data_IF_863857010294
#
_entry.id   IF_863857010294
#
_cell.length_a   1.000
_cell.length_b   1.000
_cell.length_c   1.000
_cell.angle_alpha   90.00
_cell.angle_beta   90.00
_cell.angle_gamma   90.00
#
_symmetry.space_group_name_H-M   'P 1'
#
loop_
_entity.id
_entity.type
_entity.pdbx_description
1 polymer ?
#
# COMPACT_ATOMS: atom_id res chain seq x y z
N UNK A 1 -39.56 41.80 -20.61
CA UNK A 1 -39.82 40.83 -20.80
C UNK A 1 -37.88 40.42 -20.64
N UNK A 2 -37.24 40.70 -19.19
CA UNK A 2 -35.99 40.21 -19.05
C UNK A 2 -35.26 39.01 -18.80
N UNK A 3 -34.43 38.51 -19.52
CA UNK A 3 -34.38 37.24 -19.12
C UNK A 3 -33.47 36.94 -18.07
N UNK A 4 -34.15 35.44 -17.68
CA UNK A 4 -33.78 35.18 -16.50
C UNK A 4 -32.32 35.08 -15.99
N UNK A 5 -30.97 35.25 -15.45
CA UNK A 5 -29.45 35.54 -15.51
C UNK A 5 -29.26 33.82 -15.12
N UNK A 6 -28.53 32.88 -15.58
CA UNK A 6 -27.62 31.67 -15.50
C UNK A 6 -27.56 31.35 -14.16
N UNK A 7 -27.45 30.70 -13.13
CA UNK A 7 -27.05 30.12 -12.08
C UNK A 7 -25.72 30.75 -11.46
N UNK A 8 -25.05 30.43 -12.16
CA UNK A 8 -23.59 30.86 -12.10
C UNK A 8 -23.11 32.30 -11.55
N UNK A 9 -24.05 33.39 -12.29
CA UNK A 9 -24.37 34.49 -12.23
C UNK A 9 -24.86 34.90 -10.81
N UNK A 10 -26.06 34.09 -10.26
CA UNK A 10 -26.44 34.33 -8.93
C UNK A 10 -25.33 33.91 -7.90
N UNK A 11 -24.71 32.65 -8.22
CA UNK A 11 -23.59 32.13 -7.35
C UNK A 11 -22.57 33.47 -7.41
N UNK A 12 -22.09 33.56 -8.21
CA UNK A 12 -20.97 34.86 -8.35
C UNK A 12 -21.51 36.33 -7.33
N UNK A 13 -22.75 36.17 -7.25
CA UNK A 13 -23.44 37.55 -6.47
C UNK A 13 -23.39 37.11 -4.92
N UNK A 14 -23.69 35.61 -4.86
CA UNK A 14 -23.50 35.18 -3.22
C UNK A 14 -22.16 35.52 -2.92
N UNK A 15 -21.09 34.84 -3.69
CA UNK A 15 -19.82 34.85 -3.34
C UNK A 15 -19.23 36.33 -3.53
N UNK A 16 -19.81 37.41 -4.08
CA UNK A 16 -19.47 38.52 -3.65
C UNK A 16 -18.38 39.24 -4.97
N UNK A 17 -18.26 38.49 -5.56
CA UNK A 17 -17.37 38.41 -7.03
C UNK A 17 -17.85 39.01 -8.38
N UNK A 18 -19.09 39.67 -7.96
CA UNK A 18 -19.89 40.70 -8.82
C UNK A 18 -19.26 42.13 -9.08
N UNK A 19 -18.78 42.76 -10.07
CA UNK A 19 -18.76 44.32 -9.79
C UNK A 19 -19.89 44.94 -9.08
N UNK A 20 -19.69 46.02 -9.20
CA UNK A 20 -20.64 47.37 -7.98
C UNK A 20 -22.00 47.24 -9.17
N UNK A 21 -22.03 47.77 -10.64
CA UNK A 21 -22.84 47.68 -11.43
C UNK A 21 -23.70 46.40 -11.79
N UNK A 22 -22.87 45.09 -11.92
CA UNK A 22 -23.67 43.67 -11.97
C UNK A 22 -24.59 43.74 -10.87
N UNK A 23 -23.98 43.52 -9.64
CA UNK A 23 -24.42 43.59 -8.40
C UNK A 23 -26.00 44.56 -8.36
N UNK A 24 -25.71 45.51 -8.51
CA UNK A 24 -27.27 46.45 -8.65
C UNK A 24 -27.71 46.27 -9.50
N UNK A 25 -27.65 45.20 -11.11
CA UNK A 25 -28.62 45.25 -12.09
C UNK A 25 -29.26 43.77 -11.24
N UNK A 26 -28.69 42.70 -10.83
CA UNK A 26 -29.22 41.61 -10.51
C UNK A 26 -30.06 41.68 -9.26
N UNK A 27 -29.28 42.65 -8.45
CA UNK A 27 -30.36 42.71 -7.31
C UNK A 27 -31.56 43.31 -6.91
N UNK A 28 -31.48 44.19 -8.45
CA UNK A 28 -33.27 44.84 -9.06
C UNK A 28 -33.99 43.91 -10.00
N UNK A 29 -32.96 42.89 -9.84
CA UNK A 29 -33.96 41.07 -10.92
C UNK A 29 -34.17 40.74 -10.00
N UNK A 30 -33.32 40.61 -8.72
CA UNK A 30 -33.80 39.23 -7.34
C UNK A 30 -35.01 40.25 -6.72
N UNK A 31 -35.04 41.69 -6.81
CA UNK A 31 -36.48 42.16 -6.22
C UNK A 31 -37.68 42.05 -6.79
N UNK A 32 -37.80 41.45 -8.38
CA UNK A 32 -39.02 41.71 -9.16
C UNK A 32 -39.14 39.95 -9.70
N UNK A 33 -38.45 39.26 -9.48
CA UNK A 33 -38.44 37.54 -10.32
C UNK A 33 -38.26 36.54 -9.39
N UNK A 34 -39.57 35.72 -8.59
CA UNK A 34 -39.74 34.92 -8.05
C UNK A 34 -39.11 33.78 -8.17
N UNK A 35 -38.91 33.35 -9.42
CA UNK A 35 -38.09 32.09 -10.08
C UNK A 35 -36.24 32.48 -9.38
N UNK A 36 -35.74 33.17 -9.78
CA UNK A 36 -34.57 33.52 -9.44
C UNK A 36 -34.36 33.40 -8.05
N UNK A 37 -35.11 34.03 -6.98
CA UNK A 37 -35.33 34.60 -5.88
C UNK A 37 -35.23 32.91 -5.18
N UNK A 38 -35.80 32.38 -5.55
CA UNK A 38 -36.06 30.61 -5.11
C UNK A 38 -34.75 30.23 -5.30
N UNK A 39 -33.92 30.46 -6.59
CA UNK A 39 -32.73 29.84 -7.05
C UNK A 39 -31.73 30.31 -6.14
N UNK A 40 -31.73 31.65 -5.71
CA UNK A 40 -31.05 32.39 -4.74
C UNK A 40 -31.08 31.67 -2.84
N UNK A 41 -32.32 31.27 -2.82
CA UNK A 41 -32.68 30.72 -1.65
C UNK A 41 -32.20 29.57 -1.35
N UNK A 42 -32.01 28.65 -2.57
CA UNK A 42 -31.37 27.05 -2.79
C UNK A 42 -30.30 26.99 -2.57
N UNK A 43 -29.37 28.00 -2.98
CA UNK A 43 -28.31 28.08 -3.15
C UNK A 43 -27.58 28.48 -2.08
N UNK A 44 -28.59 29.48 -1.31
CA UNK A 44 -27.95 29.60 0.54
C UNK A 44 -28.05 28.78 1.04
N UNK A 45 -29.07 28.08 0.97
CA UNK A 45 -29.33 26.88 1.82
C UNK A 45 -27.96 25.61 1.59
N UNK A 46 -27.69 25.29 0.66
CA UNK A 46 -27.03 24.38 0.18
C UNK A 46 -25.44 24.71 0.73
N UNK A 47 -25.32 26.29 0.55
CA UNK A 47 -24.03 26.92 0.85
C UNK A 47 -23.99 26.77 2.50
N UNK A 48 -25.13 26.85 3.24
CA UNK A 48 -25.24 26.77 4.97
C UNK A 48 -24.97 25.27 5.32
N UNK A 49 -25.77 24.36 4.44
CA UNK A 49 -25.37 23.09 4.70
C UNK A 49 -24.11 22.71 4.81
N UNK A 50 -23.50 22.68 3.43
CA UNK A 50 -21.76 22.64 2.94
C UNK A 50 -21.18 23.02 4.20
N UNK A 51 -21.20 24.48 4.92
CA UNK A 51 -20.30 24.85 6.04
C UNK A 51 -20.36 24.55 6.93
N UNK A 52 -22.19 23.42 7.44
CA UNK A 52 -21.85 23.21 8.48
C UNK A 52 -21.42 21.77 8.54
N UNK A 53 -21.84 21.06 7.52
CA UNK A 53 -21.08 19.59 7.24
C UNK A 53 -19.37 19.35 6.94
N UNK A 54 -18.76 20.64 6.67
CA UNK A 54 -17.81 20.68 6.62
C UNK A 54 -17.09 20.70 8.16
N UNK A 55 -17.68 21.89 8.71
CA UNK A 55 -17.23 22.32 10.19
C UNK A 55 -17.31 20.94 11.44
N UNK A 56 -18.74 20.24 10.64
CA UNK A 56 -18.56 18.86 11.88
C UNK A 56 -17.40 18.33 11.34
N UNK A 57 -17.25 17.97 10.05
CA UNK A 57 -16.14 16.71 9.51
C UNK A 57 -14.70 17.62 10.00
N UNK A 58 -14.64 18.69 10.05
CA UNK A 58 -13.08 18.99 10.37
C UNK A 58 -13.04 19.92 11.54
N UNK A 59 -14.23 19.91 12.35
CA UNK A 59 -14.08 20.31 14.40
C UNK A 59 -12.62 19.28 14.79
N UNK A 60 -11.74 19.99 15.52
CA UNK A 60 -10.82 19.26 15.86
C UNK A 60 -12.01 18.71 16.37
N UNK A 61 -11.84 16.87 16.70
CA UNK A 61 -11.98 16.07 17.99
C UNK A 61 -11.32 17.06 19.27
N UNK A 62 -11.90 16.66 19.81
CA UNK A 62 -11.71 17.13 21.57
C UNK A 62 -10.54 16.27 21.86
N UNK A 63 -9.44 16.81 22.06
CA UNK A 63 -8.00 16.01 22.73
C UNK A 63 -7.99 15.04 23.34
N UNK A 64 -8.96 14.70 23.96
CA UNK A 64 -9.30 13.81 25.32
C UNK A 64 -10.46 12.59 24.77
N UNK A 65 -11.14 12.63 23.88
CA UNK A 65 -12.35 11.83 23.78
C UNK A 65 -11.81 10.44 23.07
N UNK A 66 -10.98 9.75 24.15
CA UNK A 66 -10.90 8.51 23.80
C UNK A 66 -12.11 7.57 23.25
N UNK A 67 -11.93 7.38 21.71
CA UNK A 67 -12.87 6.80 20.91
C UNK A 67 -13.09 5.89 21.54
N UNK A 68 -13.83 5.28 22.24
CA UNK A 68 -13.92 3.78 22.38
C UNK A 68 -14.08 3.42 21.02
N UNK A 69 -13.05 2.35 20.20
CA UNK A 69 -13.51 1.67 18.91
C UNK A 69 -13.74 0.61 19.01
N UNK A 70 -13.47 -0.01 20.46
CA UNK A 70 -14.51 -1.89 20.25
C UNK A 70 -16.09 -1.16 21.00
N UNK A 71 -16.31 -0.38 21.49
CA UNK A 71 -17.91 -0.15 21.76
C UNK A 71 -18.23 0.21 20.13
N UNK A 72 -17.57 1.12 19.42
CA UNK A 72 -17.90 1.56 18.65
C UNK A 72 -18.24 0.68 17.43
N UNK A 73 -17.31 -0.24 17.08
CA UNK A 73 -17.54 -1.25 16.72
C UNK A 73 -18.55 -2.29 16.73
N UNK A 74 -18.81 -2.69 18.28
CA UNK A 74 -19.95 -3.18 18.05
C UNK A 74 -20.90 -2.80 18.41
N UNK A 75 -21.23 -1.73 18.59
CA UNK A 75 -22.34 -0.84 18.27
C UNK A 75 -22.92 -0.34 16.43
N UNK A 76 -21.63 -1.04 15.55
CA UNK A 76 -21.95 -0.78 14.18
C UNK A 76 -22.22 -2.36 13.75
N UNK A 77 -21.53 -3.43 14.40
CA UNK A 77 -21.67 -4.69 14.13
C UNK A 77 -23.30 -5.11 14.95
N UNK A 78 -23.61 -4.44 15.39
CA UNK A 78 -24.84 -4.40 16.08
C UNK A 78 -26.41 -4.21 15.17
N UNK A 79 -26.07 -2.53 14.64
CA UNK A 79 -26.78 -1.99 13.62
C UNK A 79 -26.70 -2.69 12.01
N UNK A 80 -25.70 -3.27 12.04
CA UNK A 80 -25.81 -3.93 10.76
C UNK A 80 -26.55 -5.86 10.66
N UNK A 81 -26.39 -6.25 12.03
CA UNK A 81 -26.97 -7.55 12.06
C UNK A 81 -28.54 -7.19 12.80
N UNK A 82 -28.93 -6.03 13.34
CA UNK A 82 -30.05 -5.61 13.32
C UNK A 82 -30.81 -6.02 11.86
N UNK A 83 -31.79 -6.57 11.47
CA UNK A 83 -32.52 -6.89 10.19
C UNK A 83 -33.52 -5.13 9.87
N UNK A 84 -33.04 -4.71 8.95
CA UNK A 84 -33.51 -3.69 8.28
C UNK A 84 -34.99 -3.01 9.33
N UNK A 85 -35.40 -2.08 9.75
CA UNK A 85 -36.25 -1.51 10.45
C UNK A 85 -36.61 -0.82 8.28
N UNK A 86 -37.62 -1.74 8.09
CA UNK A 86 -38.06 -1.74 7.39
C UNK A 86 -38.86 -0.07 7.08
N UNK A 87 -38.64 0.60 6.34
CA UNK A 87 -39.71 1.81 5.39
C UNK A 87 -40.39 0.92 4.83
N UNK A 88 -41.45 1.78 5.55
CA UNK A 88 -42.68 0.79 4.89
C UNK A 88 -42.83 1.11 3.27
N UNK A 89 -43.09 -0.03 2.98
CA UNK A 89 -43.48 -0.15 1.60
C UNK A 89 -44.77 0.07 1.56
N UNK A 90 -45.36 0.17 0.01
CA UNK A 90 -46.88 0.12 -0.04
C UNK A 90 -47.03 -1.50 0.35
N UNK A 91 -48.28 -1.26 1.01
CA UNK A 91 -49.13 -2.60 1.17
C UNK A 91 -49.53 -3.86 0.55
N UNK A 92 -49.45 -5.12 -0.05
CA UNK A 92 -50.02 -6.04 -0.77
C UNK A 92 -49.36 -7.13 0.37
N UNK A 93 -51.12 -7.64 0.10
CA UNK A 93 -52.01 -8.60 0.49
C UNK A 93 -51.49 -10.29 1.24
N UNK A 94 -51.96 -10.89 2.07
CA UNK A 94 -51.36 -11.59 2.73
C UNK A 94 -51.20 -13.01 2.46
N UNK A 95 -49.95 -13.77 2.81
CA UNK A 95 -49.65 -15.41 2.51
C UNK A 95 -50.30 -16.25 3.28
N UNK A 96 -50.74 -17.19 2.98
CA UNK A 96 -51.71 -18.65 3.10
C UNK A 96 -50.34 -19.70 3.60
N UNK A 97 -50.03 -20.44 4.80
CA UNK A 97 -49.63 -20.84 5.31
C UNK A 97 -49.12 -22.60 5.02
N UNK A 98 -47.67 -22.54 4.52
CA UNK A 98 -46.85 -23.96 4.31
C UNK A 98 -45.67 -24.10 5.73
N UNK A 99 -46.52 -25.17 5.76
CA UNK A 99 -45.55 -26.45 7.22
C UNK A 99 -44.49 -26.51 7.30
N UNK A 100 -44.00 -25.73 8.56
CA UNK A 100 -42.84 -26.21 8.76
C UNK A 100 -42.11 -27.65 8.80
N UNK A 101 -40.88 -28.10 8.79
CA UNK A 101 -40.71 -29.74 8.62
C UNK A 101 -39.03 -29.77 9.18
N UNK A 102 -38.57 -28.85 9.61
CA UNK A 102 -37.32 -29.27 10.52
C UNK A 102 -37.58 -29.17 12.01
N UNK A 103 -38.77 -29.27 12.49
CA UNK A 103 -39.01 -29.30 14.15
C UNK A 103 -38.87 -31.03 14.77
N UNK A 104 -37.68 -31.98 14.11
CA UNK A 104 -37.83 -33.13 14.46
C UNK A 104 -36.33 -33.49 14.12
N UNK A 105 -35.19 -33.19 15.40
CA UNK A 105 -33.99 -33.94 15.30
C UNK A 105 -33.21 -33.62 16.91
N UNK A 106 -33.93 -32.88 17.95
CA UNK A 106 -33.69 -33.01 19.06
C UNK A 106 -34.02 -34.49 20.02
N UNK A 107 -32.97 -35.49 19.68
CA UNK A 107 -33.46 -36.62 20.58
C UNK A 107 -32.33 -37.43 20.32
N UNK A 108 -30.63 -37.18 20.32
CA UNK A 108 -30.35 -38.22 20.93
C UNK A 108 -28.35 -37.57 21.42
N UNK A 109 -28.83 -37.26 22.52
CA UNK A 109 -28.11 -37.11 23.79
C UNK A 109 -28.19 -37.43 24.90
N UNK A 110 -27.33 -39.11 24.94
CA UNK A 110 -26.56 -40.02 26.08
C UNK A 110 -26.11 -41.42 25.65
N UNK A 111 -24.52 -40.95 25.37
CA UNK A 111 -23.65 -42.31 26.31
C UNK A 111 -22.81 -41.47 26.52
N UNK A 112 -22.39 -41.10 27.75
CA UNK A 112 -20.97 -41.11 28.55
C UNK A 112 -20.51 -42.26 29.24
N UNK A 113 -19.13 -41.51 29.58
CA UNK A 113 -17.72 -42.28 30.23
C UNK A 113 -17.25 -43.24 30.15
N UNK A 114 -15.35 -43.05 30.30
CA UNK A 114 -14.52 -44.09 30.87
C UNK A 114 -13.44 -44.09 29.53
N UNK A 115 -12.00 -43.81 30.04
CA UNK A 115 -11.43 -43.57 31.44
C UNK A 115 -10.03 -42.75 31.03
N UNK A 116 -9.47 -41.81 31.95
CA UNK A 116 -8.31 -41.11 32.38
C UNK A 116 -7.15 -41.96 32.11
N UNK A 117 -5.88 -42.03 31.23
CA UNK A 117 -4.53 -41.74 31.43
C UNK A 117 -4.15 -40.80 31.08
N UNK A 118 -3.63 -40.27 31.84
CA UNK A 118 -2.22 -39.31 32.37
C UNK A 118 -1.19 -39.89 32.10
N UNK A 119 -0.39 -39.46 32.08
CA UNK A 119 1.25 -39.59 31.78
C UNK A 119 1.88 -40.21 30.50
N UNK A 120 2.32 -39.38 29.90
CA UNK A 120 3.95 -39.10 29.09
C UNK A 120 4.25 -38.31 28.18
N UNK A 121 3.10 -37.16 28.27
CA UNK A 121 3.62 -36.51 26.91
C UNK A 121 4.59 -34.96 27.31
N UNK A 122 4.28 -34.56 28.73
CA UNK A 122 5.26 -33.53 29.15
C UNK A 122 6.33 -33.71 29.17
N UNK A 123 6.84 -34.86 28.55
CA UNK A 123 8.30 -34.68 28.69
C UNK A 123 9.00 -34.43 27.24
N UNK A 124 8.60 -34.34 26.05
CA UNK A 124 8.77 -33.68 24.60
C UNK A 124 9.47 -32.57 24.42
N UNK A 125 8.67 -31.49 25.14
CA UNK A 125 8.13 -29.82 25.25
C UNK A 125 9.75 -29.02 25.46
N UNK A 126 10.28 -30.04 26.70
CA UNK A 126 11.96 -29.46 27.07
C UNK A 126 13.10 -29.37 26.38
N UNK A 127 12.91 -30.14 25.49
CA UNK A 127 14.46 -30.40 24.67
C UNK A 127 14.43 -28.78 23.77
N UNK A 128 15.67 -28.29 23.83
CA UNK A 128 15.93 -27.12 22.96
C UNK A 128 16.21 -27.42 21.68
N UNK A 129 16.36 -28.54 21.56
CA UNK A 129 17.04 -28.87 20.09
C UNK A 129 16.02 -29.89 19.48
N UNK A 130 14.36 -29.44 19.34
CA UNK A 130 13.39 -29.86 18.33
C UNK A 130 12.76 -28.86 17.63
N UNK A 131 13.21 -27.36 18.04
CA UNK A 131 12.97 -26.34 16.99
C UNK A 131 13.01 -26.20 15.61
N UNK A 132 14.67 -26.83 15.25
CA UNK A 132 15.27 -27.18 14.14
C UNK A 132 13.90 -28.65 13.43
N UNK A 133 12.87 -27.93 12.80
CA UNK A 133 12.28 -28.69 12.16
C UNK A 133 12.94 -27.96 10.68
N UNK A 134 13.75 -28.57 9.93
CA UNK A 134 14.41 -27.66 8.88
C UNK A 134 13.57 -27.79 7.90
N UNK A 135 12.90 -26.88 7.44
CA UNK A 135 11.96 -26.12 6.18
C UNK A 135 13.58 -26.25 5.09
N UNK A 136 14.02 -27.17 4.20
CA UNK A 136 14.20 -26.95 2.91
C UNK A 136 13.37 -25.38 2.82
N UNK A 137 13.71 -23.95 2.72
CA UNK A 137 13.05 -22.99 2.50
C UNK A 137 13.50 -23.03 0.91
N UNK A 138 12.53 -22.80 -0.14
CA UNK A 138 12.74 -22.56 -1.40
C UNK A 138 11.99 -21.03 -0.94
N UNK A 139 13.14 -20.64 -1.61
CA UNK A 139 12.93 -19.16 -1.14
C UNK A 139 12.14 -19.14 -3.26
N UNK A 140 10.84 -18.93 -2.89
CA UNK A 140 9.90 -18.72 -3.93
C UNK A 140 10.48 -17.26 -5.09
N UNK A 141 11.06 -16.35 -4.36
CA UNK A 141 11.54 -15.39 -5.40
C UNK A 141 13.14 -15.75 -5.83
N UNK A 142 13.56 -15.81 -7.02
CA UNK A 142 14.51 -16.16 -8.04
C UNK A 142 14.90 -14.55 -8.98
N UNK A 143 14.24 -13.56 -8.99
CA UNK A 143 14.39 -12.49 -9.81
C UNK A 143 15.57 -12.41 -10.27
N UNK A 144 15.62 -12.71 -11.98
CA UNK A 144 16.17 -11.98 -13.07
C UNK A 144 15.59 -10.93 -14.13
N UNK A 145 14.54 -10.30 -13.97
CA UNK A 145 13.64 -9.81 -14.60
C UNK A 145 12.95 -8.69 -13.87
N UNK A 146 12.86 -7.36 -14.11
CA UNK A 146 12.51 -6.28 -13.78
C UNK A 146 11.30 -6.15 -14.55
N UNK A 147 10.12 -5.92 -13.86
CA UNK A 147 9.12 -4.95 -15.04
C UNK A 147 8.31 -3.65 -14.05
N UNK A 148 7.93 -2.87 -15.09
CA UNK A 148 6.88 -1.61 -14.22
C UNK A 148 5.55 -1.97 -13.67
N UNK A 149 5.46 -1.53 -12.90
CA UNK A 149 4.08 -1.52 -12.69
C UNK A 149 3.62 0.13 -11.64
N UNK A 150 2.60 0.73 -12.51
CA UNK A 150 2.02 2.22 -12.42
C UNK A 150 1.02 2.37 -11.19
N UNK A 151 1.41 3.72 -10.35
CA UNK A 151 0.86 3.51 -9.04
C UNK A 151 0.37 5.12 -9.29
N UNK A 152 -0.81 5.91 -8.76
CA UNK A 152 -1.09 6.75 -8.79
C UNK A 152 -1.24 7.23 -7.61
N UNK A 153 -1.12 8.73 -7.91
CA UNK A 153 -1.30 9.33 -6.23
C UNK A 153 -1.50 8.95 -5.12
N UNK A 154 -3.42 8.35 -5.63
CA UNK A 154 -3.98 8.20 -4.31
C UNK A 154 -3.73 6.65 -3.76
N UNK A 155 -3.33 5.73 -4.72
CA UNK A 155 -3.18 4.60 -4.83
C UNK A 155 -1.54 4.64 -3.41
N UNK A 156 -0.51 5.50 -4.08
CA UNK A 156 0.35 5.27 -3.55
C UNK A 156 -0.62 5.66 -1.62
N UNK A 157 -0.94 7.12 -1.53
CA UNK A 157 -1.53 7.35 -0.31
C UNK A 157 -1.79 6.26 0.94
N UNK A 158 -2.88 5.38 -0.60
CA UNK A 158 -3.55 4.25 0.76
C UNK A 158 -2.73 3.40 0.70
N UNK A 159 -1.29 2.83 0.37
CA UNK A 159 -0.03 1.76 0.78
C UNK A 159 0.33 2.53 1.93
N UNK A 160 1.12 3.88 1.55
CA UNK A 160 1.28 4.70 3.05
C UNK A 160 0.50 4.89 4.25
N UNK A 161 -0.57 4.83 4.48
CA UNK A 161 -1.10 5.08 5.04
C UNK A 161 -1.80 3.63 6.24
N UNK A 162 -1.86 2.22 5.56
CA UNK A 162 -1.33 0.68 5.34
C UNK A 162 -0.07 0.71 6.20
N UNK A 163 1.03 0.96 5.97
CA UNK A 163 2.08 0.50 6.44
C UNK A 163 2.54 2.48 7.58
N UNK A 164 1.88 2.87 7.52
CA UNK A 164 2.29 4.36 8.53
C UNK A 164 2.46 3.69 10.13
N UNK A 165 3.63 3.71 10.81
CA UNK A 165 3.69 3.56 12.61
C UNK A 165 4.45 1.59 12.35
N UNK A 166 4.41 0.92 11.61
CA UNK A 166 4.79 -0.18 11.42
C UNK A 166 6.46 -0.07 11.69
N UNK A 167 7.32 0.75 12.28
CA UNK A 167 8.68 0.86 12.61
C UNK A 167 8.99 0.13 13.73
N UNK A 168 9.32 -1.54 13.76
CA UNK A 168 9.27 -2.34 14.85
C UNK A 168 8.49 -2.63 15.53
N UNK A 169 8.14 -4.27 15.75
CA UNK A 169 7.10 -4.68 16.87
C UNK A 169 6.14 -4.83 16.17
N UNK A 170 4.90 -5.04 16.77
CA UNK A 170 3.63 -6.20 16.27
C UNK A 170 2.96 -4.97 16.35
N UNK A 171 1.88 -5.09 14.73
CA UNK A 171 0.67 -4.76 14.44
C UNK A 171 -0.14 -5.84 14.06
N UNK A 172 -1.62 -5.55 14.75
CA UNK A 172 -2.51 -6.25 14.07
C UNK A 172 -3.49 -5.54 13.44
N UNK A 173 -3.36 -5.87 11.65
CA UNK A 173 -4.17 -5.30 11.24
C UNK A 173 -5.75 -6.32 11.21
N UNK A 174 -6.44 -5.77 11.62
CA UNK A 174 -8.72 -5.63 11.85
C UNK A 174 -8.72 -6.58 10.74
N UNK A 175 -9.24 -7.61 11.15
CA UNK A 175 -9.82 -8.61 9.85
C UNK A 175 -8.66 -9.74 9.06
N UNK A 176 -7.53 -9.84 9.40
CA UNK A 176 -6.36 -10.08 8.54
C UNK A 176 -5.65 -10.43 9.74
N UNK A 177 -5.07 -10.14 10.59
CA UNK A 177 -3.73 -11.24 11.11
C UNK A 177 -3.12 -10.23 12.08
N UNK A 178 -2.19 -10.88 12.25
CA UNK A 178 -0.60 -10.11 13.23
C UNK A 178 0.61 -10.42 12.48
N UNK A 179 0.89 -9.05 12.32
CA UNK A 179 2.26 -8.74 11.66
C UNK A 179 3.44 -8.04 12.40
N UNK A 180 4.60 -8.92 12.90
CA UNK A 180 5.78 -8.52 13.68
C UNK A 180 7.01 -8.00 12.81
N UNK A 181 7.40 -6.99 12.86
CA UNK A 181 8.64 -6.91 12.16
C UNK A 181 9.76 -6.90 13.70
N UNK A 182 10.77 -8.31 13.25
CA UNK A 182 11.63 -7.88 14.02
C UNK A 182 11.94 -6.63 14.12
N UNK A 183 12.74 -6.43 15.03
CA UNK A 183 13.93 -5.11 14.86
C UNK A 183 14.97 -5.42 14.44
N UNK A 184 14.92 -4.30 13.33
CA UNK A 184 16.08 -4.19 12.16
C UNK A 184 17.55 -3.96 12.84
N UNK A 185 18.59 -4.28 12.58
CA UNK A 185 19.83 -4.75 12.79
C UNK A 185 20.38 -2.89 13.02
N UNK A 186 20.80 -2.53 13.57
CA UNK A 186 20.95 -0.68 13.48
C UNK A 186 21.71 -0.06 11.56
N UNK A 187 21.18 0.76 11.41
CA UNK A 187 21.73 0.80 9.94
C UNK A 187 22.86 1.67 10.55
N UNK A 188 24.12 1.36 9.37
CA UNK A 188 25.80 2.20 9.34
C UNK A 188 25.85 3.07 8.36
N UNK A 189 26.47 3.93 9.27
CA UNK A 189 26.83 5.02 8.11
C UNK A 189 28.11 5.39 7.96
N UNK A 190 28.79 5.77 6.82
CA UNK A 190 30.24 5.74 6.62
C UNK A 190 30.42 6.95 5.94
N UNK A 191 30.95 7.94 6.87
CA UNK A 191 31.55 9.21 6.45
C UNK A 191 32.56 9.12 5.25
N UNK A 192 33.19 8.15 4.81
CA UNK A 192 34.34 7.59 4.04
C UNK A 192 34.39 6.62 3.49
N UNK A 193 35.36 6.53 2.21
CA UNK A 193 35.23 5.00 1.64
C UNK A 193 36.31 4.10 2.83
N UNK A 194 37.15 4.92 2.85
CA UNK A 194 38.42 4.60 4.82
C UNK A 194 37.48 3.58 5.24
N UNK A 195 36.74 4.36 6.21
CA UNK A 195 35.35 4.00 7.50
C UNK A 195 34.76 2.67 6.74
N UNK A 196 34.34 2.93 5.69
CA UNK A 196 33.76 1.37 5.34
C UNK A 196 34.14 0.76 4.78
N UNK A 197 35.24 0.52 4.43
CA UNK A 197 36.56 -0.57 4.18
C UNK A 197 36.73 -0.96 5.47
N UNK A 198 37.36 -0.35 6.42
CA UNK A 198 37.56 -0.30 7.56
C UNK A 198 36.73 -1.60 8.71
N UNK A 199 35.10 -1.28 8.45
CA UNK A 199 34.10 -1.84 9.01
C UNK A 199 33.81 -3.43 7.98
N UNK A 200 34.80 -3.46 7.04
CA UNK A 200 34.82 -4.82 5.91
C UNK A 200 33.66 -4.72 5.08
N UNK A 201 33.00 -3.44 4.44
CA UNK A 201 32.57 -2.94 3.59
C UNK A 201 33.33 -3.10 2.36
N UNK A 202 32.92 -3.66 0.95
CA UNK A 202 34.05 -3.02 0.25
C UNK A 202 33.94 -1.52 -0.13
N UNK A 203 34.40 -1.40 -1.01
CA UNK A 203 34.69 0.10 -1.67
C UNK A 203 34.45 -0.31 -3.57
N UNK A 204 33.56 0.22 -4.01
CA UNK A 204 33.61 0.26 -5.15
C UNK A 204 34.31 1.73 -6.29
N UNK A 205 34.36 1.15 -7.56
CA UNK A 205 35.59 2.61 -7.84
C UNK A 205 34.51 3.84 -8.10
N UNK A 206 34.44 4.87 -8.33
CA UNK A 206 34.16 5.71 -8.75
C UNK A 206 34.38 6.45 -10.10
N UNK A 207 33.04 6.66 -10.66
CA UNK A 207 32.98 7.18 -12.29
C UNK A 207 33.73 8.25 -12.63
N UNK A 208 34.07 8.59 -14.06
CA UNK A 208 35.13 9.54 -14.10
C UNK A 208 34.37 11.15 -13.55
N UNK A 209 35.31 11.68 -12.72
CA UNK A 209 35.33 13.15 -12.20
C UNK A 209 34.31 13.13 -10.95
N UNK A 210 34.11 11.60 -10.39
CA UNK A 210 32.99 11.65 -9.27
C UNK A 210 34.31 11.37 -8.23
N UNK A 211 34.29 11.27 -7.23
CA UNK A 211 34.78 10.82 -5.55
C UNK A 211 33.85 10.34 -4.66
N UNK A 212 33.73 8.98 -4.09
CA UNK A 212 32.90 8.30 -3.76
C UNK A 212 33.46 8.98 -2.00
N UNK A 213 32.22 9.72 -1.86
CA UNK A 213 32.48 10.79 -0.33
C UNK A 213 32.19 9.78 1.09
N UNK A 214 30.75 8.84 0.75
CA UNK A 214 30.35 7.84 1.81
C UNK A 214 29.66 7.01 1.70
N UNK A 215 28.90 6.21 2.47
CA UNK A 215 27.80 4.99 2.23
C UNK A 215 27.55 4.72 3.12
N UNK A 216 26.39 3.73 3.34
CA UNK A 216 25.78 3.29 4.19
C UNK A 216 25.28 1.83 3.99
N UNK A 217 24.44 0.73 4.72
CA UNK A 217 24.24 -0.49 5.27
C UNK A 217 23.18 -0.33 6.08
N UNK A 218 22.05 -0.70 5.66
CA UNK A 218 20.93 -1.12 5.89
C UNK A 218 20.96 -2.73 5.90
N UNK A 219 20.86 -3.50 7.28
CA UNK A 219 20.76 -4.82 7.52
C UNK A 219 19.14 -5.35 7.09
N UNK A 220 19.12 -6.55 6.62
CA UNK A 220 18.02 -7.74 5.78
C UNK A 220 17.20 -7.94 7.69
N UNK A 221 15.91 -7.62 7.59
CA UNK A 221 14.80 -7.94 8.30
C UNK A 221 13.99 -8.57 7.93
N UNK A 222 12.93 -9.36 9.11
CA UNK A 222 12.10 -10.27 8.45
C UNK A 222 10.81 -9.12 9.34
N UNK A 223 9.63 -9.50 8.47
CA UNK A 223 8.52 -9.49 8.88
C UNK A 223 7.67 -11.36 9.10
N UNK A 224 6.74 -11.39 10.09
CA UNK A 224 6.71 -12.17 10.39
C UNK A 224 5.36 -12.16 10.57
N UNK A 225 4.05 -13.08 9.89
CA UNK A 225 2.98 -12.34 9.42
C UNK A 225 2.11 -14.24 10.36
N UNK A 226 1.12 -13.40 11.10
CA UNK A 226 0.20 -14.53 11.00
C UNK A 226 -1.35 -14.18 10.50
N UNK A 227 -1.90 -15.30 9.94
CA UNK A 227 -3.17 -15.20 9.33
C UNK A 227 -4.36 -15.52 10.19
N UNK A 228 -5.19 -14.50 10.45
CA UNK A 228 -6.95 -15.03 11.00
C UNK A 228 -7.70 -14.97 9.56
N UNK A 229 -7.53 -17.07 9.44
CA UNK A 229 -8.63 -17.00 8.11
C UNK A 229 -9.83 -16.78 8.03
N UNK A 230 -10.67 -16.90 8.94
CA UNK A 230 -11.50 -16.80 9.80
C UNK A 230 -12.20 -15.75 9.04
N UNK A 231 -11.43 -14.34 9.92
CA UNK A 231 -11.88 -13.05 10.17
C UNK A 231 -11.80 -12.51 8.68
N UNK A 232 -10.37 -13.05 7.77
CA UNK A 232 -10.29 -12.77 6.58
C UNK A 232 -11.00 -13.05 5.97
N UNK A 233 -11.63 -14.49 5.78
CA UNK A 233 -12.42 -14.54 4.79
C UNK A 233 -13.90 -14.25 5.11
N UNK A 234 -14.46 -13.70 6.59
CA UNK A 234 -15.86 -13.17 6.33
C UNK A 234 -15.50 -11.89 5.92
N UNK A 235 -14.42 -10.67 6.14
CA UNK A 235 -14.53 -9.85 5.29
C UNK A 235 -14.46 -9.87 4.10
N UNK A 236 -13.50 -10.71 3.32
CA UNK A 236 -13.82 -10.86 1.44
C UNK A 236 -14.90 -10.99 1.08
N UNK A 237 -15.90 -12.00 1.88
CA UNK A 237 -17.16 -12.26 1.52
C UNK A 237 -17.99 -11.07 1.55
N UNK A 238 -18.51 -10.10 2.35
CA UNK A 238 -18.19 -8.85 2.70
C UNK A 238 -18.92 -8.27 1.49
N UNK A 239 -16.63 -7.81 1.00
CA UNK A 239 -16.92 -7.00 0.14
C UNK A 239 -17.28 -7.62 -1.35
N UNK A 240 -17.54 -8.99 -1.44
CA UNK A 240 -18.00 -9.76 -2.74
C UNK A 240 -16.84 -10.11 -3.75
N UNK A 241 -15.48 -10.16 -2.60
CA UNK A 241 -14.33 -10.74 -3.16
C UNK A 241 -13.98 -11.88 -4.66
N UNK A 242 -15.52 -12.80 -3.90
CA UNK A 242 -15.06 -14.30 -4.96
C UNK A 242 -14.52 -15.11 -4.64
N UNK A 243 -13.07 -14.75 -3.37
CA UNK A 243 -12.18 -15.41 -3.09
C UNK A 243 -12.24 -15.86 -1.91
N UNK A 244 -11.21 -16.61 -1.42
CA UNK A 244 -11.02 -17.07 0.07
C UNK A 244 -9.63 -17.26 0.22
N UNK A 245 -8.99 -17.56 1.78
CA UNK A 245 -7.61 -17.82 2.25
C UNK A 245 -8.04 -19.20 2.49
N UNK A 246 -7.27 -19.99 1.88
CA UNK A 246 -7.36 -21.70 2.45
C UNK A 246 -7.09 -21.88 4.07
N UNK A 247 -8.10 -22.17 4.96
CA UNK A 247 -8.34 -22.45 5.73
C UNK A 247 -7.08 -23.18 6.80
N UNK A 248 -6.42 -23.68 5.99
CA UNK A 248 -4.76 -24.34 6.36
C UNK A 248 -3.88 -23.03 7.01
N UNK A 249 -4.19 -22.03 6.71
CA UNK A 249 -3.08 -20.93 6.74
C UNK A 249 -3.70 -20.31 7.86
N UNK A 250 -4.51 -21.12 9.07
CA UNK A 250 -5.55 -20.44 10.17
C UNK A 250 -4.12 -20.32 11.35
N UNK A 251 -3.68 -19.48 12.04
CA UNK A 251 -2.92 -19.30 12.77
C UNK A 251 -1.23 -19.83 12.18
N UNK A 252 -1.11 -19.66 10.97
CA UNK A 252 0.58 -20.41 10.47
C UNK A 252 0.83 -19.40 10.04
N UNK A 253 2.31 -19.29 10.65
CA UNK A 253 3.37 -18.43 10.29
C UNK A 253 4.00 -18.28 9.17
N UNK A 254 3.85 -17.27 8.29
CA UNK A 254 4.74 -16.55 7.05
C UNK A 254 5.59 -15.56 7.29
N UNK A 255 6.60 -15.34 6.70
CA UNK A 255 7.49 -14.70 6.48
C UNK A 255 8.39 -13.98 6.13
N UNK A 256 8.51 -12.57 5.47
CA UNK A 256 8.70 -11.75 4.29
C UNK A 256 9.95 -11.08 5.12
N UNK A 257 11.60 -11.87 4.38
CA UNK A 257 12.85 -11.28 4.74
C UNK A 257 13.08 -10.46 3.41
N UNK A 258 12.89 -8.57 4.33
CA UNK A 258 13.52 -7.71 3.26
C UNK A 258 15.26 -7.63 3.31
N UNK A 259 15.29 -7.17 1.84
CA UNK A 259 16.88 -7.85 2.10
C UNK A 259 17.66 -6.40 2.43
N UNK A 260 18.81 -6.91 2.83
CA UNK A 260 20.31 -6.11 2.91
C UNK A 260 20.40 -5.22 2.15
N UNK A 261 20.91 -3.90 2.10
CA UNK A 261 20.54 -2.84 1.07
C UNK A 261 22.38 -2.31 1.28
N UNK A 262 23.34 -1.99 0.39
CA UNK A 262 24.40 -1.32 0.57
C UNK A 262 24.38 0.20 -0.25
N UNK A 263 24.65 1.13 0.17
CA UNK A 263 24.36 2.45 -0.63
C UNK A 263 25.71 2.81 -0.42
N UNK A 264 26.33 3.58 -2.05
CA UNK A 264 27.53 4.18 -2.19
C UNK A 264 26.99 5.45 -2.35
N UNK A 265 27.57 6.33 -1.99
CA UNK A 265 27.32 8.20 -2.39
C UNK A 265 28.60 8.57 -3.08
N UNK A 266 28.65 9.40 -4.18
CA UNK A 266 29.28 9.74 -4.55
C UNK A 266 29.11 11.39 -4.90
N UNK A 267 30.49 12.71 -5.01
CA UNK A 267 29.73 13.69 -5.18
C UNK A 267 31.07 14.26 -6.68
N UNK A 268 30.66 15.33 -7.13
CA UNK A 268 31.15 16.03 -8.23
C UNK A 268 30.60 17.44 -8.29
N UNK A 269 31.60 18.35 -7.42
CA UNK A 269 30.80 19.77 -7.44
C UNK A 269 29.66 19.62 -6.64
N UNK A 270 28.29 20.33 -7.45
CA UNK A 270 26.87 20.27 -7.19
C UNK A 270 25.92 19.02 -7.72
N UNK A 271 26.96 18.21 -8.36
CA UNK A 271 25.91 16.89 -8.87
C UNK A 271 26.12 15.77 -7.48
N UNK A 272 25.00 15.00 -7.41
CA UNK A 272 25.31 13.81 -6.38
C UNK A 272 24.85 12.91 -7.53
N UNK A 273 25.70 11.45 -7.35
CA UNK A 273 25.22 9.92 -7.64
C UNK A 273 25.35 9.20 -6.57
N UNK A 274 24.55 8.03 -6.83
CA UNK A 274 24.51 7.17 -5.99
C UNK A 274 24.46 5.75 -6.21
N UNK A 275 24.90 4.96 -6.44
CA UNK A 275 25.07 3.49 -6.40
C UNK A 275 24.51 2.73 -5.06
N UNK A 276 23.37 1.33 -5.47
CA UNK A 276 22.84 0.91 -4.38
C UNK A 276 22.98 -0.79 -5.04
N UNK A 277 23.19 -1.44 -4.14
CA UNK A 277 22.93 -3.54 -4.38
C UNK A 277 21.99 -3.47 -3.33
N UNK A 278 21.21 -4.32 -3.58
CA UNK A 278 20.12 -4.61 -2.87
C UNK A 278 20.09 -6.09 -3.14
N UNK A 279 19.88 -6.75 -1.93
CA UNK A 279 19.89 -8.43 -1.86
C UNK A 279 18.48 -8.34 -2.37
N UNK A 280 18.13 -10.06 -2.72
CA UNK A 280 17.27 -11.04 -3.04
C UNK A 280 16.16 -10.66 -1.78
N UNK A 281 14.78 -10.44 -2.22
CA UNK A 281 14.12 -10.89 -1.42
C UNK A 281 13.29 -12.28 -0.90
N UNK A 282 13.20 -12.43 0.12
CA UNK A 282 13.09 -13.87 0.81
C UNK A 282 11.56 -14.04 1.01
N UNK A 283 10.72 -14.52 0.45
CA UNK A 283 8.86 -15.16 1.05
C UNK A 283 9.50 -16.70 1.51
N UNK A 284 8.98 -16.85 3.04
CA UNK A 284 8.92 -18.56 3.49
C UNK A 284 7.48 -18.43 3.63
N UNK A 285 6.84 -19.54 3.32
CA UNK A 285 5.76 -20.27 3.35
C UNK A 285 5.68 -21.42 3.69
N UNK A 286 4.36 -22.23 4.76
CA UNK A 286 4.42 -23.06 5.11
C UNK A 286 4.27 -24.54 3.89
N UNK A 287 5.10 -25.36 3.53
CA UNK A 287 5.51 -26.12 2.76
C UNK A 287 3.95 -26.70 2.13
N UNK A 288 2.92 -27.18 3.11
CA UNK A 288 1.28 -27.60 2.57
C UNK A 288 0.55 -26.27 2.03
N UNK A 289 0.94 -25.43 1.92
CA UNK A 289 0.43 -23.74 0.98
C UNK A 289 0.30 -24.17 -0.45
N UNK A 290 -0.93 -23.97 -1.27
CA UNK A 290 -0.62 -23.18 -2.73
C UNK A 290 -0.29 -22.05 -2.66
N UNK A 291 1.11 -21.48 -3.02
CA UNK A 291 1.12 -20.48 -3.13
C UNK A 291 0.92 -19.26 -4.32
N UNK A 292 0.29 -20.08 -5.23
CA UNK A 292 -0.62 -19.62 -6.20
C UNK A 292 -2.19 -18.79 -5.59
N UNK A 293 -2.46 -19.93 -5.19
CA UNK A 293 -3.67 -19.83 -4.54
C UNK A 293 -3.60 -18.64 -3.36
N UNK A 294 -2.52 -18.05 -2.67
CA UNK A 294 -2.19 -17.69 -1.27
C UNK A 294 -2.41 -16.31 -2.49
N UNK A 295 -1.03 -16.22 -3.26
CA UNK A 295 -1.16 -14.91 -4.27
C UNK A 295 -2.72 -14.58 -4.72
N UNK A 296 -2.92 -15.08 -5.04
CA UNK A 296 -4.41 -14.62 -6.00
C UNK A 296 -5.53 -14.17 -4.61
N UNK A 297 -5.70 -14.78 -3.70
CA UNK A 297 -6.24 -13.91 -2.66
C UNK A 297 -5.89 -12.69 -1.92
N UNK A 298 -4.04 -12.33 -2.03
CA UNK A 298 -3.59 -11.19 -1.46
C UNK A 298 -4.31 -10.35 -2.31
N UNK A 299 -3.88 -10.51 -4.28
CA UNK A 299 -3.96 -9.86 -5.24
C UNK A 299 -5.50 -9.13 -4.83
N UNK A 300 -6.49 -10.13 -4.26
CA UNK A 300 -8.13 -9.88 -4.07
C UNK A 300 -8.36 -9.23 -3.03
N UNK A 301 -7.56 -8.83 -2.14
CA UNK A 301 -7.88 -8.57 -1.07
C UNK A 301 -7.69 -6.45 -0.87
N UNK A 302 -8.57 -6.30 -0.14
CA UNK A 302 -8.69 -5.06 0.05
C UNK A 302 -6.97 -4.01 0.74
N UNK A 303 -6.39 -4.53 0.72
CA UNK A 303 -4.94 -4.14 0.99
C UNK A 303 -4.37 -3.28 -0.11
N UNK A 304 -4.52 -4.52 -1.16
CA UNK A 304 -3.82 -3.99 -1.87
C UNK A 304 -4.85 -2.92 -3.72
N UNK A 305 -4.77 -1.59 -4.00
CA UNK A 305 -5.56 -1.16 -4.48
C UNK A 305 -5.35 -1.48 -6.33
N UNK A 306 -6.89 -1.50 -6.57
CA UNK A 306 -7.43 -2.54 -7.25
C UNK A 306 -6.87 -1.87 -8.66
N UNK A 307 -6.00 -1.09 -8.55
CA UNK A 307 -5.14 -0.22 -10.23
C UNK A 307 -3.78 -1.24 -9.82
N UNK A 308 -3.30 -1.02 -8.83
CA UNK A 308 -1.96 -2.21 -8.49
C UNK A 308 -2.08 -3.55 -8.63
N UNK A 309 -3.25 -4.25 -7.99
CA UNK A 309 -3.51 -5.43 -7.85
C UNK A 309 -3.51 -6.22 -9.30
N UNK A 310 -4.79 -5.46 -10.24
CA UNK A 310 -4.37 -5.97 -11.51
C UNK A 310 -3.08 -5.95 -12.32
N UNK A 311 -2.45 -5.10 -12.39
CA UNK A 311 -0.89 -5.18 -13.15
C UNK A 311 -0.01 -6.17 -12.42
N UNK A 312 -0.17 -6.20 -10.82
CA UNK A 312 0.73 -7.32 -10.30
C UNK A 312 -0.07 -8.58 -10.85
N UNK A 313 -1.05 -9.01 -10.84
CA UNK A 313 -1.92 -10.48 -11.42
C UNK A 313 -1.57 -10.49 -12.69
N UNK A 314 -1.13 -9.63 -13.74
CA UNK A 314 -0.90 -9.42 -15.02
C UNK A 314 0.48 -10.45 -15.14
N UNK A 315 1.55 -9.96 -13.89
CA UNK A 315 2.85 -10.78 -14.00
C UNK A 315 2.51 -12.40 -13.83
N UNK A 316 2.73 -12.93 -14.91
CA UNK A 316 2.81 -14.14 -15.11
C UNK A 316 4.14 -15.18 -13.91
N UNK A 317 5.05 -14.79 -14.42
CA UNK A 317 6.27 -15.12 -14.03
C UNK A 317 6.62 -13.88 -12.85
N UNK A 318 6.13 -14.21 -11.86
CA UNK A 318 6.14 -13.36 -10.69
C UNK A 318 7.21 -13.66 -9.74
N UNK A 319 7.38 -14.93 -9.63
CA UNK A 319 8.55 -15.71 -9.01
C UNK A 319 9.83 -14.94 -9.20
N UNK A 320 10.17 -14.54 -10.50
CA UNK A 320 11.07 -14.18 -11.11
C UNK A 320 11.15 -13.46 -11.45
N UNK A 321 10.21 -12.14 -11.53
CA UNK A 321 9.52 -10.61 -11.95
C UNK A 321 10.39 -9.57 -10.68
N UNK A 322 10.37 -8.85 -10.32
CA UNK A 322 10.32 -7.85 -9.67
C UNK A 322 9.86 -6.58 -10.17
N UNK A 323 8.49 -6.36 -9.64
CA UNK A 323 7.62 -5.02 -9.96
C UNK A 323 8.31 -3.61 -9.19
N UNK A 324 8.85 -2.88 -9.88
CA UNK A 324 9.22 -1.42 -9.49
C UNK A 324 7.79 -0.21 -9.96
N UNK A 325 7.22 -0.45 -8.53
CA UNK A 325 6.49 0.81 -8.48
C UNK A 325 6.72 2.35 -8.98
N UNK A 326 5.98 3.17 -10.71
CA UNK A 326 6.27 3.96 -11.24
C UNK A 326 5.00 5.30 -10.68
N UNK A 327 5.42 6.09 -10.62
CA UNK A 327 4.21 7.47 -10.13
C UNK A 327 3.58 7.63 -11.86
N UNK A 328 2.55 7.38 -12.21
CA UNK A 328 1.45 7.53 -12.93
C UNK A 328 1.75 9.13 -13.60
N UNK A 329 2.27 9.64 -14.71
CA UNK A 329 2.23 10.94 -15.47
C UNK A 329 3.78 11.65 -14.54
N UNK A 330 4.14 11.12 -13.82
CA UNK A 330 5.83 11.72 -13.34
C UNK A 330 6.85 11.13 -14.33
N UNK A 331 6.71 9.73 -14.16
CA UNK A 331 7.61 9.24 -14.28
C UNK A 331 7.50 8.23 -16.08
N UNK A 332 8.74 8.68 -16.28
CA UNK A 332 9.18 8.36 -18.12
C UNK A 332 9.88 6.97 -18.00
N UNK A 333 9.68 5.95 -18.20
CA UNK A 333 10.25 4.89 -18.09
C UNK A 333 11.09 4.45 -19.61
N UNK A 334 11.88 3.54 -19.97
CA UNK A 334 12.47 3.22 -20.69
C UNK A 334 13.46 1.31 -20.89
N UNK A 335 12.88 0.91 -21.27
CA UNK A 335 13.28 -0.70 -21.35
C UNK A 335 15.62 -0.27 -22.05
N UNK A 336 16.33 -0.83 -21.01
CA UNK A 336 17.75 -0.58 -21.29
C UNK A 336 18.00 -2.23 -21.54
N UNK A 337 19.27 -2.15 -22.03
CA UNK A 337 20.41 -2.89 -21.69
C UNK A 337 21.78 -2.66 -20.50
N UNK A 338 22.10 -3.48 -19.63
CA UNK A 338 23.03 -2.50 -19.17
C UNK A 338 24.20 -4.48 -18.75
N UNK A 339 25.02 -4.18 -19.86
CA UNK A 339 26.39 -4.87 -20.01
C UNK A 339 25.93 -6.26 -19.79
N UNK A 340 24.72 -6.51 -20.71
CA UNK A 340 23.98 -7.86 -21.56
C UNK A 340 22.74 -7.77 -20.50
N UNK A 341 22.78 -7.61 -19.38
CA UNK A 341 21.60 -7.78 -18.30
C UNK A 341 20.02 -6.65 -18.67
N UNK A 342 19.21 -7.43 -18.60
CA UNK A 342 17.78 -6.38 -18.81
C UNK A 342 17.63 -5.37 -17.72
N UNK A 343 17.36 -3.82 -18.23
CA UNK A 343 16.97 -2.59 -17.05
C UNK A 343 16.02 -2.43 -17.40
N UNK A 344 15.83 -1.21 -16.61
CA UNK A 344 14.95 0.01 -16.88
C UNK A 344 15.57 1.54 -16.71
N UNK A 345 15.58 1.95 -17.38
CA UNK A 345 15.90 3.51 -17.32
C UNK A 345 14.76 4.15 -16.78
N UNK A 346 14.59 5.48 -15.69
CA UNK A 346 13.58 6.03 -15.28
C UNK A 346 14.14 7.48 -14.81
N UNK A 347 13.21 8.10 -16.33
CA UNK A 347 13.64 9.41 -16.07
C UNK A 347 12.99 10.55 -14.85
N UNK A 348 14.08 11.16 -14.13
CA UNK A 348 13.10 11.89 -12.85
C UNK A 348 11.86 12.75 -13.67
N UNK A 349 11.05 12.96 -12.61
CA UNK A 349 9.78 13.83 -12.93
C UNK A 349 10.74 15.35 -13.04
N UNK A 350 11.08 15.53 -12.06
CA UNK A 350 11.44 16.78 -11.50
C UNK A 350 13.28 17.55 -11.53
N UNK A 351 13.92 18.00 -12.27
CA UNK A 351 15.38 18.25 -12.81
C UNK A 351 15.85 16.93 -13.29
N UNK A 352 17.01 17.78 -13.66
CA UNK A 352 18.23 17.05 -14.56
C UNK A 352 18.72 15.59 -14.15
N UNK A 353 17.41 14.47 -13.49
CA UNK A 353 18.49 13.24 -12.78
C UNK A 353 17.68 12.29 -13.92
N UNK A 354 17.81 10.57 -13.07
CA UNK A 354 17.30 9.71 -13.52
C UNK A 354 18.09 8.42 -12.41
N UNK A 355 17.39 7.47 -12.88
CA UNK A 355 17.39 5.98 -11.67
C UNK A 355 18.02 5.23 -13.42
N UNK A 356 18.82 4.23 -13.25
CA UNK A 356 18.90 3.09 -13.49
C UNK A 356 18.91 1.77 -13.02
N UNK A 357 18.09 0.92 -13.42
CA UNK A 357 18.10 -0.16 -12.08
C UNK A 357 17.55 -0.93 -13.02
N UNK A 358 18.58 -2.52 -12.69
CA UNK A 358 18.74 -3.72 -13.67
C UNK A 358 19.11 -4.83 -12.28
N UNK A 359 19.16 -6.29 -12.71
CA UNK A 359 19.28 -7.28 -12.05
C UNK A 359 20.63 -7.84 -12.29
N UNK A 360 21.56 -8.29 -11.67
CA UNK A 360 23.03 -9.22 -12.10
C UNK A 360 22.80 -9.79 -10.75
N UNK A 361 23.07 -11.09 -11.01
CA UNK A 361 23.81 -11.96 -9.45
C UNK A 361 22.26 -12.69 -8.50
N UNK A 362 20.93 -12.19 -8.63
CA UNK A 362 20.04 -11.79 -8.08
C UNK A 362 20.18 -10.70 -7.28
N UNK A 363 21.04 -10.26 -7.46
CA UNK A 363 20.71 -8.73 -7.04
C UNK A 363 20.14 -7.34 -7.40
N UNK A 364 19.45 -6.72 -7.00
CA UNK A 364 18.93 -5.39 -7.74
C UNK A 364 20.22 -4.22 -7.58
N UNK A 365 20.47 -4.13 -9.01
CA UNK A 365 21.44 -2.48 -8.81
C UNK A 365 21.03 -1.65 -9.07
N UNK A 366 21.17 -0.29 -8.19
CA UNK A 366 20.43 1.16 -8.81
C UNK A 366 21.82 2.26 -9.21
N UNK A 367 21.82 2.55 -9.81
CA UNK A 367 22.29 3.64 -10.21
C UNK A 367 21.33 5.16 -10.30
N UNK A 368 21.36 5.78 -9.30
CA UNK A 368 20.37 7.38 -8.90
C UNK A 368 21.68 8.13 -9.38
N UNK A 369 20.99 9.57 -10.43
CA UNK A 369 21.67 10.45 -10.45
C UNK A 369 20.82 11.83 -10.53
N UNK A 370 21.40 12.82 -9.47
CA UNK A 370 20.57 14.14 -9.55
C UNK A 370 21.36 15.02 -9.35
N UNK A 371 21.06 15.92 -10.61
CA UNK A 371 21.76 17.50 -10.69
C UNK A 371 20.60 18.05 -9.85
N UNK A 372 21.28 19.61 -8.85
CA UNK A 372 20.17 20.68 -8.58
C UNK A 372 20.76 21.67 -9.47
N UNK A 373 19.97 21.42 -10.51
CA UNK A 373 19.52 23.23 -10.90
C UNK A 373 17.94 23.47 -10.89
N UNK A 374 18.18 24.99 -11.24
CA UNK A 374 16.85 25.66 -10.68
C UNK A 374 16.04 25.99 -11.50
N UNK A 375 16.44 25.35 -13.13
CA UNK A 375 15.74 25.18 -14.49
C UNK A 375 15.92 23.88 -15.10
N UNK A 376 14.68 22.51 -15.01
CA UNK A 376 15.18 21.52 -16.02
C UNK A 376 15.21 21.73 -17.44
N UNK A 377 16.10 21.18 -17.99
CA UNK A 377 16.85 21.68 -19.28
C UNK A 377 17.01 20.41 -20.57
N UNK A 378 15.64 20.33 -21.28
CA UNK A 378 15.47 19.72 -22.32
C UNK A 378 16.95 19.23 -23.33
N UNK A 379 17.51 18.16 -22.87
CA UNK A 379 18.39 17.43 -24.00
C UNK A 379 19.28 16.93 -23.02
N UNK A 380 19.45 17.45 -21.72
CA UNK A 380 19.90 16.64 -20.71
C UNK A 380 20.10 15.31 -20.47
N UNK A 381 18.80 14.92 -20.30
CA UNK A 381 18.40 13.35 -19.93
C UNK A 381 18.87 12.24 -21.16
N UNK A 382 19.24 12.46 -22.28
CA UNK A 382 20.19 11.37 -23.18
C UNK A 382 21.35 10.77 -22.84
N UNK A 383 22.14 12.41 -22.26
CA UNK A 383 23.39 12.43 -21.57
C UNK A 383 23.75 11.76 -20.53
N UNK A 384 23.04 11.95 -19.35
CA UNK A 384 22.40 11.67 -18.21
C UNK A 384 22.13 9.93 -18.66
N UNK A 385 21.48 9.10 -19.26
CA UNK A 385 21.33 8.12 -19.39
C UNK A 385 22.40 7.41 -19.79
N UNK A 386 23.77 8.11 -21.14
CA UNK A 386 24.64 7.69 -21.63
C UNK A 386 25.63 7.38 -20.30
N UNK A 387 25.35 8.28 -19.78
CA UNK A 387 26.39 8.28 -18.62
C UNK A 387 26.30 7.08 -17.51
N UNK A 388 24.94 7.14 -16.92
CA UNK A 388 24.16 6.03 -15.90
C UNK A 388 24.36 4.85 -16.67
N UNK A 389 24.35 4.44 -18.27
CA UNK A 389 24.90 3.29 -18.85
C UNK A 389 26.34 2.75 -19.41
N UNK A 390 27.15 4.02 -18.68
CA UNK A 390 28.66 3.92 -19.29
C UNK A 390 29.06 3.33 -17.41
N UNK A 391 28.34 4.30 -16.58
CA UNK A 391 28.91 4.14 -15.42
C UNK A 391 28.67 2.64 -14.82
N UNK A 392 27.22 1.89 -15.23
CA UNK A 392 27.17 0.47 -14.61
C UNK A 392 28.12 -0.35 -15.08
N UNK A 393 29.01 -0.25 -16.55
CA UNK A 393 29.92 -0.95 -16.80
C UNK A 393 31.33 -1.00 -15.92
N UNK A 394 30.82 -0.23 -14.71
CA UNK A 394 31.95 -0.11 -13.59
C UNK A 394 31.93 -1.31 -12.55
N UNK A 395 30.27 -1.94 -12.62
CA UNK A 395 30.04 -2.62 -11.26
C UNK A 395 29.10 -4.17 -12.05
N UNK A 396 29.41 -4.34 -13.40
CA UNK A 396 29.34 -5.10 -13.94
C UNK A 396 30.29 -6.09 -14.21
#
# INVERSE_FOLDING_TARGET
MNQCPQEERIQSYLDGELSRDERKELARHLDHCALCTQTLHELKRLAAWSDEALQESLSPLPLAAEIDVEAAWEKFQARLAAPAKTMEAPQAHPPQPKRSWFTMAKKYQKWAAGTVAAAVVLSVLTIPQVQAAAGDLLSIFRVNKIESVKINSEELRSIEQLFYGTEGGEKTIKGLGTFTAEQPQESQSFESPESMKAAGFPVVPAPQGYAMNAGSFHPAYTVQMELDTVKANKMLQQIGAGVQFDNKLDGKKFSLTLPETTSYHFSKEQSYFSYQVIGALQLDVPADVDVEELRRTILASPLIPSGVSKQLASIKDWKSTLPIPLIEGQDKVEDVTVAGHKGLFIQAHYGDGGTLVWEKDGKIHMLESYIVTETPQDGKTQEMKAFLLETAKLYN
#
